data_IF_857028137155
#
_entry.id   IF_857028137155
#
_cell.length_a   1.000
_cell.length_b   1.000
_cell.length_c   1.000
_cell.angle_alpha   90.00
_cell.angle_beta   90.00
_cell.angle_gamma   90.00
#
_symmetry.space_group_name_H-M   'P 1'
#
loop_
_entity.id
_entity.type
_entity.pdbx_description
1 polymer ?
#
# COMPACT_ATOMS: atom_id res chain seq x y z
N UNK A 1 -34.73 -17.40 18.94
CA UNK A 1 -33.98 -16.50 19.81
C UNK A 1 -32.19 -16.60 19.33
N UNK A 2 -32.03 -18.00 19.16
CA UNK A 2 -30.33 -18.31 18.59
C UNK A 2 -30.15 -17.91 17.51
N UNK A 3 -30.96 -17.76 16.81
CA UNK A 3 -30.46 -17.38 15.06
C UNK A 3 -29.66 -15.69 14.95
N UNK A 4 -30.36 -14.99 16.00
CA UNK A 4 -30.58 -13.61 16.12
C UNK A 4 -29.11 -13.02 16.72
N UNK A 5 -28.61 -14.38 18.13
CA UNK A 5 -27.55 -13.71 18.72
C UNK A 5 -26.33 -14.22 17.86
N UNK A 6 -26.28 -15.36 17.31
CA UNK A 6 -25.04 -15.47 16.16
C UNK A 6 -24.93 -14.36 15.01
N UNK A 7 -26.08 -13.78 14.41
CA UNK A 7 -25.89 -12.56 13.36
C UNK A 7 -25.25 -11.69 14.19
N UNK A 8 -25.77 -11.25 15.52
CA UNK A 8 -24.83 -9.97 16.40
C UNK A 8 -23.45 -10.36 16.31
N UNK A 9 -23.32 -11.47 17.10
CA UNK A 9 -21.51 -12.19 16.88
C UNK A 9 -20.98 -12.19 15.80
N UNK A 10 -21.24 -12.56 14.34
CA UNK A 10 -20.45 -12.44 13.20
C UNK A 10 -20.46 -11.39 12.85
N UNK A 11 -21.68 -10.24 13.16
CA UNK A 11 -20.53 -8.22 13.17
C UNK A 11 -20.23 -8.01 13.97
N UNK A 12 -20.39 -8.35 15.10
CA UNK A 12 -19.26 -8.15 16.15
C UNK A 12 -17.76 -8.72 15.78
N UNK A 13 -17.59 -9.55 15.04
CA UNK A 13 -16.76 -10.02 14.87
C UNK A 13 -15.86 -9.45 13.70
N UNK A 14 -17.13 -9.29 12.37
CA UNK A 14 -16.37 -8.22 11.45
C UNK A 14 -15.89 -6.85 11.60
N UNK A 15 -16.55 -6.18 12.96
CA UNK A 15 -16.23 -5.24 13.40
C UNK A 15 -14.66 -5.42 14.49
N UNK A 16 -14.49 -5.95 14.68
CA UNK A 16 -12.87 -6.78 15.44
C UNK A 16 -12.35 -6.66 14.25
N UNK A 17 -12.76 -7.86 13.11
CA UNK A 17 -11.54 -7.72 11.91
C UNK A 17 -11.02 -6.28 11.08
N UNK A 18 -12.15 -5.44 11.30
CA UNK A 18 -12.00 -4.11 11.26
C UNK A 18 -10.98 -3.44 11.92
N UNK A 19 -11.38 -3.73 13.39
CA UNK A 19 -10.21 -2.75 14.12
C UNK A 19 -9.35 -3.29 14.31
N UNK A 20 -9.12 -4.61 13.89
CA UNK A 20 -7.64 -5.05 13.74
C UNK A 20 -6.84 -4.45 12.72
N UNK A 21 -7.54 -4.93 11.46
CA UNK A 21 -7.17 -4.12 10.25
C UNK A 21 -6.84 -3.03 10.41
N UNK A 22 -7.62 -1.74 10.76
CA UNK A 22 -7.17 -0.45 11.41
C UNK A 22 -5.73 -0.33 11.93
N UNK A 23 -6.02 -1.19 12.90
CA UNK A 23 -4.48 -1.08 13.98
C UNK A 23 -3.49 -1.89 13.36
N UNK A 24 -3.55 -2.79 12.10
CA UNK A 24 -2.35 -3.34 11.66
C UNK A 24 -1.75 -2.15 10.64
N UNK A 25 -2.66 -1.50 9.91
CA UNK A 25 -3.28 -0.31 9.13
C UNK A 25 -2.31 0.70 9.71
N UNK A 26 -2.60 0.86 11.04
CA UNK A 26 -1.95 2.36 11.75
C UNK A 26 -0.48 1.80 12.00
N UNK A 27 -0.23 0.84 12.72
CA UNK A 27 1.23 -0.39 12.99
C UNK A 27 1.90 0.23 12.08
N UNK A 28 1.91 -0.69 11.16
CA UNK A 28 2.39 -0.26 9.89
C UNK A 28 2.75 0.88 9.04
N UNK A 29 1.51 1.99 9.37
CA UNK A 29 1.96 3.64 9.38
C UNK A 29 2.74 4.02 9.90
N UNK A 30 3.12 3.22 11.58
CA UNK A 30 3.65 3.73 12.49
C UNK A 30 5.07 3.49 12.51
N UNK A 31 5.35 2.60 11.83
CA UNK A 31 6.73 1.87 11.43
C UNK A 31 7.21 2.57 10.33
N UNK A 32 6.53 2.66 9.39
CA UNK A 32 6.81 3.73 7.96
C UNK A 32 6.74 4.83 8.28
N UNK A 33 5.89 5.68 9.37
CA UNK A 33 6.17 6.94 9.45
C UNK A 33 7.70 7.28 10.51
N UNK A 34 8.15 6.52 11.51
CA UNK A 34 8.91 6.64 11.87
C UNK A 34 10.09 6.62 10.87
N UNK A 35 10.04 5.19 10.06
CA UNK A 35 11.31 5.29 9.02
C UNK A 35 11.29 7.00 7.96
N UNK A 36 9.97 7.24 7.63
CA UNK A 36 9.87 8.34 6.62
C UNK A 36 10.23 9.60 7.45
N UNK A 37 9.95 9.74 9.08
CA UNK A 37 10.37 10.98 9.60
C UNK A 37 12.08 10.80 9.67
N UNK A 38 12.73 9.38 9.28
CA UNK A 38 14.29 9.32 9.82
C UNK A 38 15.01 9.87 8.69
N UNK A 39 14.65 10.38 7.72
CA UNK A 39 15.50 11.16 6.45
C UNK A 39 14.52 12.50 6.04
N UNK A 40 14.84 13.41 7.00
CA UNK A 40 14.51 14.71 6.47
C UNK A 40 15.07 15.14 4.42
N UNK A 41 13.61 15.26 4.05
CA UNK A 41 13.45 15.38 2.60
C UNK A 41 13.38 14.22 1.78
N UNK A 42 13.02 13.04 2.26
CA UNK A 42 12.41 12.05 1.48
C UNK A 42 10.82 12.48 1.18
N UNK A 43 10.81 12.22 -0.05
CA UNK A 43 9.05 12.43 -0.48
C UNK A 43 8.58 11.12 -0.37
N UNK A 44 7.28 11.19 -0.56
CA UNK A 44 5.89 9.98 -0.93
C UNK A 44 5.95 9.80 -2.27
N UNK A 45 5.71 9.01 -3.04
CA UNK A 45 5.27 8.77 -4.44
C UNK A 45 4.15 8.39 -4.53
N UNK A 46 3.03 8.41 -5.16
CA UNK A 46 1.35 7.73 -5.24
C UNK A 46 1.22 7.22 -6.91
N UNK A 47 0.81 5.85 -6.61
CA UNK A 47 0.43 5.42 -7.84
C UNK A 47 -0.80 4.49 -7.54
N UNK A 48 -1.87 4.88 -8.76
CA UNK A 48 -3.53 4.68 -8.27
C UNK A 48 -4.22 5.31 -9.25
N UNK A 49 -5.18 5.04 -9.14
CA UNK A 49 -6.38 5.37 -9.80
C UNK A 49 -6.77 7.46 -9.37
N UNK A 50 -7.46 7.74 -10.08
CA UNK A 50 -7.78 9.20 -10.57
C UNK A 50 -7.90 9.92 -9.06
N UNK A 51 -9.62 9.20 -8.51
CA UNK A 51 -9.28 9.42 -7.09
C UNK A 51 -8.40 9.00 -6.21
N UNK A 52 -8.03 8.44 -6.31
CA UNK A 52 -6.60 8.15 -5.02
C UNK A 52 -5.93 9.25 -5.46
N UNK A 53 -5.31 9.55 -6.59
CA UNK A 53 -4.37 10.49 -6.90
C UNK A 53 -4.67 11.78 -6.59
N UNK A 54 -5.81 12.31 -6.48
CA UNK A 54 -6.76 13.54 -6.04
C UNK A 54 -6.61 13.58 -5.23
N UNK A 55 -6.78 12.51 -4.04
CA UNK A 55 -6.97 12.75 -2.96
C UNK A 55 -5.59 12.83 -2.05
N UNK A 56 -4.27 11.88 -2.29
CA UNK A 56 -3.55 12.65 -1.59
C UNK A 56 -2.90 13.94 -2.44
N UNK A 57 -3.08 14.75 -3.21
CA UNK A 57 -2.66 15.40 -4.30
C UNK A 57 -3.40 16.59 -3.20
N UNK A 58 -4.24 16.73 -3.06
CA UNK A 58 -5.26 17.73 -2.21
C UNK A 58 -4.61 17.46 -0.39
N UNK A 59 -4.17 16.51 -0.42
CA UNK A 59 -3.24 16.31 1.11
C UNK A 59 -2.20 16.85 1.22
N UNK A 60 -1.89 17.63 0.22
CA UNK A 60 -0.48 18.10 -0.25
C UNK A 60 1.14 16.81 -0.32
N UNK A 61 0.98 16.30 -1.02
CA UNK A 61 1.79 15.36 -1.23
C UNK A 61 2.78 15.30 -2.46
N UNK A 62 1.74 15.72 -3.31
CA UNK A 62 2.46 16.80 -4.94
C UNK A 62 3.15 17.15 -4.98
N UNK A 63 4.11 16.55 -5.50
CA UNK A 63 5.68 17.76 -5.70
C UNK A 63 5.93 17.29 -7.00
N UNK A 64 6.42 18.42 -7.92
CA UNK A 64 7.30 18.42 -9.12
C UNK A 64 8.63 19.24 -9.32
N UNK A 65 9.52 17.74 -9.04
CA UNK A 65 10.84 18.17 -9.07
C UNK A 65 11.43 19.46 -10.26
N UNK A 66 12.75 19.75 -10.07
CA UNK A 66 13.39 21.14 -11.18
C UNK A 66 13.23 20.29 -12.32
N UNK A 67 13.19 18.85 -12.40
CA UNK A 67 13.32 18.14 -13.72
C UNK A 67 12.33 17.38 -14.42
N UNK A 68 11.18 18.67 -13.73
CA UNK A 68 9.61 18.38 -14.25
C UNK A 68 9.17 16.91 -13.95
N UNK A 69 9.48 15.97 -13.00
CA UNK A 69 9.54 14.66 -12.23
C UNK A 69 8.43 14.71 -11.75
N UNK A 70 7.20 14.20 -11.33
CA UNK A 70 6.25 14.26 -10.80
C UNK A 70 6.29 12.79 -9.93
N UNK A 71 5.65 13.45 -8.87
CA UNK A 71 5.77 11.94 -7.88
C UNK A 71 4.30 11.34 -7.79
N UNK A 72 3.43 11.35 -8.64
CA UNK A 72 2.65 10.73 -8.59
C UNK A 72 2.08 10.51 -10.16
N UNK A 73 1.64 9.30 -10.62
CA UNK A 73 1.07 8.29 -11.67
C UNK A 73 -0.50 8.21 -11.65
N UNK A 74 -1.03 8.57 -12.61
CA UNK A 74 -2.49 8.11 -13.12
C UNK A 74 -2.71 7.03 -13.24
N UNK A 75 -3.41 5.94 -13.16
CA UNK A 75 -3.18 4.85 -13.78
C UNK A 75 -5.19 5.30 -14.39
N UNK A 76 -5.26 5.12 -15.86
CA UNK A 76 -6.36 4.95 -16.59
C UNK A 76 -6.63 3.68 -17.08
N UNK A 77 -8.03 3.75 -17.63
CA UNK A 77 -8.41 2.21 -18.50
C UNK A 77 -7.36 2.08 -19.59
N UNK A 78 -7.23 3.00 -20.26
CA UNK A 78 -6.36 3.22 -21.56
C UNK A 78 -4.56 2.99 -21.07
N UNK A 79 -4.54 3.15 -19.85
CA UNK A 79 -3.40 2.77 -19.35
C UNK A 79 -2.19 1.29 -19.56
N UNK A 80 -1.29 1.03 -20.05
CA UNK A 80 -1.13 -0.02 -19.94
C UNK A 80 -0.34 -0.60 -18.93
N UNK A 81 0.00 -1.94 -19.02
CA UNK A 81 0.69 -2.61 -17.79
C UNK A 81 2.37 -2.16 -17.96
N UNK A 82 2.76 -2.45 -19.43
CA UNK A 82 4.15 -1.72 -19.09
C UNK A 82 4.32 -0.13 -19.06
N UNK A 83 3.60 0.46 -18.99
CA UNK A 83 3.69 2.16 -18.38
C UNK A 83 3.71 2.06 -16.81
N UNK A 84 2.57 1.12 -16.09
CA UNK A 84 2.91 1.09 -14.92
C UNK A 84 4.14 0.84 -14.26
N UNK A 85 4.94 -0.40 -14.99
CA UNK A 85 5.76 -0.86 -14.60
C UNK A 85 7.38 0.08 -14.43
N UNK A 86 6.88 0.63 -15.82
CA UNK A 86 7.99 1.92 -16.24
C UNK A 86 8.13 2.97 -15.11
N UNK A 87 6.91 3.47 -14.49
CA UNK A 87 6.20 4.43 -13.02
C UNK A 87 6.79 3.79 -12.50
N UNK A 88 6.68 2.81 -12.05
CA UNK A 88 7.02 1.65 -11.01
C UNK A 88 8.70 1.99 -10.51
N UNK A 89 8.98 1.46 -11.60
CA UNK A 89 11.06 1.15 -11.84
C UNK A 89 11.13 2.80 -11.66
N UNK A 90 10.95 3.38 -11.95
CA UNK A 90 11.04 5.21 -12.09
C UNK A 90 11.58 5.54 -10.74
N UNK A 91 9.94 5.01 -9.41
CA UNK A 91 9.94 5.93 -8.55
C UNK A 91 11.00 5.11 -7.54
N UNK A 92 11.54 3.92 -7.59
CA UNK A 92 12.17 2.97 -7.10
C UNK A 92 13.44 3.32 -7.18
N UNK A 93 13.80 3.60 -8.39
CA UNK A 93 14.86 4.06 -8.62
C UNK A 93 15.42 5.48 -8.24
N UNK A 94 14.39 6.68 -7.58
CA UNK A 94 14.75 7.84 -7.18
C UNK A 94 14.72 7.64 -5.92
N UNK A 95 16.39 8.01 -5.50
CA UNK A 95 16.60 8.45 -4.31
C UNK A 95 16.17 9.76 -3.17
N UNK A 96 15.36 10.41 -3.93
CA UNK A 96 14.12 11.27 -3.23
C UNK A 96 12.98 10.60 -2.70
N UNK A 97 12.62 9.26 -3.04
CA UNK A 97 11.51 8.59 -3.01
C UNK A 97 11.73 8.09 -1.27
N UNK A 98 11.15 8.13 -0.08
CA UNK A 98 11.03 7.11 0.54
C UNK A 98 9.99 6.11 0.90
N UNK A 99 8.79 6.12 0.11
CA UNK A 99 7.52 5.25 0.33
C UNK A 99 7.18 5.68 -1.18
N UNK A 100 6.53 4.33 -1.87
CA UNK A 100 5.44 4.46 -2.94
C UNK A 100 4.05 3.51 -2.47
N UNK A 101 3.19 4.58 -2.33
CA UNK A 101 2.13 4.30 -2.52
C UNK A 101 1.38 3.60 -3.27
N UNK A 102 0.64 2.40 -3.25
CA UNK A 102 0.14 1.84 -4.68
C UNK A 102 -0.88 1.18 -4.58
N UNK A 103 -2.20 1.71 -5.41
CA UNK A 103 -3.52 0.98 -4.97
C UNK A 103 -3.84 -0.47 -5.25
N UNK A 104 -3.76 -1.84 -4.10
CA UNK A 104 -3.91 -2.62 -4.40
C UNK A 104 -4.20 -3.63 -5.47
N UNK A 105 -5.08 -3.18 -6.46
CA UNK A 105 -5.45 -3.33 -7.54
C UNK A 105 -4.55 -3.28 -8.77
N UNK A 106 -3.81 -2.37 -8.57
CA UNK A 106 -2.22 -2.08 -9.15
C UNK A 106 -1.62 -2.99 -8.90
N UNK A 107 -1.42 -2.94 -8.08
CA UNK A 107 -0.29 -3.63 -7.37
C UNK A 107 -0.45 -5.31 -7.67
N UNK A 108 -1.62 -6.02 -7.97
CA UNK A 108 -1.88 -7.06 -8.57
C UNK A 108 -1.09 -7.18 -9.96
N UNK A 109 -1.34 -6.46 -10.68
CA UNK A 109 -1.30 -6.22 -12.51
C UNK A 109 0.63 -6.53 -12.33
N UNK A 110 0.92 -6.06 -12.00
CA UNK A 110 2.72 -5.56 -11.26
C UNK A 110 3.53 -6.66 -10.50
N UNK A 111 2.78 -7.88 -9.72
CA UNK A 111 3.08 -8.10 -8.63
C UNK A 111 4.87 -8.33 -9.02
N UNK A 112 5.04 -9.14 -10.33
CA UNK A 112 6.22 -10.13 -10.10
C UNK A 112 7.49 -8.69 -10.16
N UNK A 113 7.08 -7.79 -10.43
CA UNK A 113 8.17 -6.23 -10.46
C UNK A 113 8.06 -6.12 -9.28
N UNK A 114 6.95 -6.04 -8.43
CA UNK A 114 6.87 -6.07 -7.14
C UNK A 114 7.77 -6.66 -6.15
N UNK A 115 7.87 -7.81 -6.46
CA UNK A 115 8.57 -9.24 -5.47
C UNK A 115 9.90 -8.96 -5.95
N UNK A 116 10.80 -8.35 -7.27
CA UNK A 116 11.86 -8.38 -7.58
C UNK A 116 12.18 -7.53 -6.79
N UNK A 117 11.68 -6.35 -6.44
CA UNK A 117 11.87 -5.24 -4.95
C UNK A 117 12.42 -5.77 -4.29
N UNK A 118 13.58 -6.09 -3.97
CA UNK A 118 14.08 -6.53 -2.15
C UNK A 118 14.76 -5.19 -1.75
N UNK A 119 15.04 -4.45 -2.00
CA UNK A 119 15.49 -2.99 -1.04
C UNK A 119 14.63 -2.43 -0.64
N UNK A 120 14.82 -2.00 0.98
CA UNK A 120 13.94 -1.58 2.02
C UNK A 120 13.16 -0.29 1.70
N UNK A 121 14.21 0.72 0.86
CA UNK A 121 13.91 2.34 0.86
C UNK A 121 14.49 1.64 -1.11
N UNK A 122 13.22 2.57 -1.78
CA UNK A 122 12.00 3.07 -1.05
C UNK A 122 10.93 1.86 -0.83
N UNK A 123 10.41 2.13 0.32
CA UNK A 123 9.51 1.08 0.97
C UNK A 123 8.07 0.96 -0.12
N UNK A 124 7.04 -0.04 -0.59
CA UNK A 124 5.87 0.09 -0.95
C UNK A 124 4.86 -0.68 -0.18
N UNK A 125 4.08 -0.03 -0.34
CA UNK A 125 2.50 0.05 0.25
C UNK A 125 0.93 0.07 -0.23
N UNK A 126 0.69 -1.20 -0.21
CA UNK A 126 -0.81 -1.71 -0.98
C UNK A 126 -1.40 -0.59 0.35
N UNK A 127 -2.53 0.43 -0.64
CA UNK A 127 -3.31 0.81 -0.42
C UNK A 127 -4.73 0.27 -0.78
N UNK A 128 -5.93 0.36 -0.26
CA UNK A 128 -7.30 0.06 -1.10
C UNK A 128 -7.43 1.13 -2.05
N UNK A 129 -8.49 1.20 -2.71
CA UNK A 129 -9.46 2.37 -3.86
C UNK A 129 -10.71 2.46 -2.97
N UNK A 130 -11.29 3.41 -3.54
CA UNK A 130 -12.44 3.37 -3.43
C UNK A 130 -13.29 2.58 -3.66
N UNK A 131 -13.35 1.94 -4.43
CA UNK A 131 -13.83 0.82 -5.05
C UNK A 131 -13.63 -0.34 -5.08
N UNK A 132 -12.69 -0.65 -4.73
CA UNK A 132 -12.34 -1.85 -4.05
C UNK A 132 -11.38 -2.14 -2.82
N UNK A 133 -11.60 -2.49 -1.73
CA UNK A 133 -11.28 -2.41 -0.34
C UNK A 133 -10.35 -3.58 -0.29
N UNK A 134 -9.54 -3.19 0.71
CA UNK A 134 -8.32 -4.22 0.60
C UNK A 134 -8.69 -5.62 1.47
N UNK A 135 -7.89 -6.47 0.65
CA UNK A 135 -7.64 -7.75 0.84
C UNK A 135 -6.26 -8.37 1.31
N UNK A 136 -6.34 -8.64 2.75
CA UNK A 136 -5.17 -9.16 3.37
C UNK A 136 -4.33 -10.57 3.00
N UNK A 137 -5.13 -10.88 2.38
CA UNK A 137 -4.59 -12.59 1.56
C UNK A 137 -4.07 -12.08 0.54
N UNK A 138 -4.11 -10.84 -0.52
CA UNK A 138 -3.31 -10.79 -1.58
C UNK A 138 -2.21 -9.56 -1.39
N UNK A 139 -2.06 -8.91 -0.24
CA UNK A 139 -1.03 -8.40 0.19
C UNK A 139 0.65 -9.34 -0.03
N UNK A 140 1.21 -8.60 -0.76
CA UNK A 140 2.86 -8.75 -0.59
C UNK A 140 3.68 -9.05 0.55
N UNK A 141 3.60 -8.23 1.32
CA UNK A 141 4.08 -8.26 2.84
C UNK A 141 3.64 -9.08 3.85
N UNK A 142 2.12 -9.48 4.37
CA UNK A 142 1.63 -10.52 4.72
C UNK A 142 2.03 -11.83 4.17
N UNK A 143 1.81 -11.68 2.84
CA UNK A 143 2.41 -13.39 2.00
C UNK A 143 3.90 -13.25 2.97
N UNK A 144 5.10 -12.62 2.78
CA UNK A 144 6.54 -12.67 3.49
C UNK A 144 6.30 -13.43 4.75
N UNK A 145 5.50 -12.53 5.82
CA UNK A 145 5.55 -12.59 6.68
C UNK A 145 4.61 -14.19 7.41
N UNK A 146 3.93 -14.18 6.71
CA UNK A 146 2.96 -15.65 6.82
C UNK A 146 4.16 -16.97 6.89
N UNK A 147 5.50 -17.18 5.98
CA UNK A 147 6.05 -17.74 6.55
C UNK A 147 7.23 -18.04 7.54
N UNK A 148 6.95 -16.46 8.21
CA UNK A 148 7.91 -16.59 9.34
C UNK A 148 7.09 -16.52 11.07
N UNK A 149 5.81 -16.64 10.76
CA UNK A 149 4.68 -17.24 11.88
C UNK A 149 4.37 -18.66 11.52
N UNK A 150 5.45 -19.38 11.21
CA UNK A 150 5.01 -20.82 11.55
C UNK A 150 4.38 -21.25 13.27
N UNK A 151 3.42 -22.17 13.38
CA UNK A 151 2.84 -22.26 14.70
C UNK A 151 4.45 -23.10 15.70
N UNK A 152 4.86 -23.66 15.36
CA UNK A 152 5.62 -23.74 15.66
C UNK A 152 7.05 -23.56 16.77
N UNK A 153 7.09 -22.39 17.01
CA UNK A 153 8.26 -21.80 17.71
C UNK A 153 7.54 -21.13 19.31
N UNK A 154 6.50 -21.93 19.61
CA UNK A 154 5.32 -21.67 20.41
C UNK A 154 5.51 -23.03 21.42
N UNK A 155 5.98 -24.20 20.99
CA UNK A 155 6.34 -25.52 21.98
C UNK A 155 7.46 -25.66 22.74
#
# INVERSE_FOLDING_TARGET
NKGMIIIKGVQKLLRLRYLICNLYFKLQFYNIKIMARLQKGKLLAVIGDQDTCTGFLLGGVGEVNAKRQKNFFVVNKDTTIHDIEEAFNSFVNRQDIAIVLITQKIAEEIRHVIDNHTLPIPSVLEIPSKDFPYDSSKDSILKRAKGMFSAEDFR
#
